data_IF_614074631518
#
_entry.id   IF_614074631518
#
_cell.length_a   1.000
_cell.length_b   1.000
_cell.length_c   1.000
_cell.angle_alpha   90.00
_cell.angle_beta   90.00
_cell.angle_gamma   90.00
#
_symmetry.space_group_name_H-M   'P 1'
#
loop_
_entity.id
_entity.type
_entity.pdbx_description
1 polymer ?
2 branched ?
3 non-polymer ?
4 non-polymer ?
5 water ?
#
# COMPACT_ATOMS: atom_id res chain seq x y z
N UNK A 8 -8.40 -28.35 -2.16
CA UNK A 8 -8.56 -27.94 -3.55
C UNK A 8 -7.67 -26.74 -3.89
N UNK A 9 -6.63 -26.97 -4.69
CA UNK A 9 -5.72 -25.90 -5.12
C UNK A 9 -6.47 -24.88 -5.99
N UNK A 10 -7.59 -25.29 -6.56
CA UNK A 10 -8.44 -24.36 -7.31
C UNK A 10 -9.00 -23.29 -6.37
N UNK A 11 -9.46 -23.70 -5.19
CA UNK A 11 -9.97 -22.75 -4.20
C UNK A 11 -8.83 -21.86 -3.69
N UNK A 12 -7.68 -22.45 -3.46
CA UNK A 12 -6.50 -21.67 -3.11
C UNK A 12 -6.23 -20.63 -4.20
N UNK A 13 -6.39 -21.04 -5.44
CA UNK A 13 -6.09 -20.14 -6.55
C UNK A 13 -7.16 -19.07 -6.61
N UNK A 14 -8.40 -19.42 -6.25
CA UNK A 14 -9.49 -18.44 -6.21
C UNK A 14 -9.13 -17.33 -5.22
N UNK A 15 -8.68 -17.73 -4.04
CA UNK A 15 -8.33 -16.78 -2.99
C UNK A 15 -7.13 -15.93 -3.41
N UNK A 16 -6.14 -16.57 -4.01
CA UNK A 16 -5.00 -15.83 -4.55
C UNK A 16 -5.46 -14.70 -5.49
N UNK A 17 -6.36 -15.05 -6.41
CA UNK A 17 -6.76 -14.16 -7.49
C UNK A 17 -7.93 -13.26 -7.13
N UNK A 18 -8.72 -13.62 -6.12
CA UNK A 18 -9.94 -12.87 -5.89
C UNK A 18 -10.21 -12.49 -4.43
N UNK A 19 -9.20 -12.65 -3.58
CA UNK A 19 -9.42 -12.39 -2.16
C UNK A 19 -8.32 -11.55 -1.50
N UNK A 20 -8.74 -10.48 -0.85
CA UNK A 20 -7.83 -9.69 -0.02
C UNK A 20 -8.65 -9.17 1.17
N UNK A 21 -8.39 -9.75 2.35
CA UNK A 21 -9.21 -9.52 3.56
C UNK A 21 -9.31 -8.06 4.01
N UNK A 22 -8.14 -7.43 4.22
CA UNK A 22 -8.06 -6.09 4.78
C UNK A 22 -7.11 -5.22 3.92
N UNK A 23 -7.60 -4.75 2.76
CA UNK A 23 -6.78 -4.01 1.78
C UNK A 23 -6.24 -2.68 2.34
N UNK A 24 -4.96 -2.43 2.13
CA UNK A 24 -4.33 -1.17 2.56
C UNK A 24 -4.89 0.02 1.79
N UNK A 25 -5.41 -0.24 0.59
CA UNK A 25 -5.98 0.80 -0.25
C UNK A 25 -7.00 0.24 -1.24
N UNK A 26 -7.58 1.10 -2.08
CA UNK A 26 -8.59 0.66 -3.05
C UNK A 26 -8.43 1.39 -4.36
N UNK A 27 -7.24 1.90 -4.63
CA UNK A 27 -6.98 2.79 -5.76
C UNK A 27 -6.14 2.12 -6.86
N UNK A 28 -5.84 2.90 -7.92
CA UNK A 28 -5.01 2.42 -9.04
C UNK A 28 -3.71 1.72 -8.62
N UNK A 29 -3.03 2.29 -7.64
CA UNK A 29 -1.75 1.74 -7.23
C UNK A 29 -1.88 0.43 -6.43
N UNK A 30 -2.93 0.33 -5.62
CA UNK A 30 -3.30 -0.93 -5.00
C UNK A 30 -3.41 -2.04 -6.06
N UNK A 31 -4.14 -1.74 -7.14
CA UNK A 31 -4.32 -2.68 -8.24
C UNK A 31 -3.04 -3.05 -8.96
N UNK A 32 -2.20 -2.05 -9.24
CA UNK A 32 -0.97 -2.30 -9.97
C UNK A 32 -0.05 -3.17 -9.12
N UNK A 33 -0.10 -2.95 -7.81
CA UNK A 33 0.61 -3.80 -6.87
C UNK A 33 0.02 -5.22 -6.81
N UNK A 34 -1.29 -5.30 -6.53
CA UNK A 34 -1.98 -6.59 -6.36
C UNK A 34 -1.94 -7.48 -7.60
N UNK A 35 -2.12 -6.89 -8.78
CA UNK A 35 -2.19 -7.71 -9.98
C UNK A 35 -0.89 -8.51 -10.19
N UNK A 36 0.27 -7.88 -9.95
CA UNK A 36 1.55 -8.59 -10.03
C UNK A 36 1.74 -9.56 -8.84
N UNK A 37 1.51 -9.08 -7.62
CA UNK A 37 1.59 -9.93 -6.43
C UNK A 37 0.79 -11.21 -6.59
N UNK A 38 -0.36 -11.13 -7.24
CA UNK A 38 -1.25 -12.29 -7.33
C UNK A 38 -1.13 -13.07 -8.66
N UNK A 39 -0.10 -12.77 -9.45
CA UNK A 39 0.24 -13.61 -10.59
C UNK A 39 -0.57 -13.36 -11.85
N UNK A 40 -1.08 -12.14 -12.00
CA UNK A 40 -1.99 -11.83 -13.09
C UNK A 40 -1.42 -10.88 -14.14
N UNK A 41 -0.09 -10.79 -14.24
CA UNK A 41 0.54 -9.81 -15.12
C UNK A 41 1.48 -10.45 -16.14
N UNK A 42 1.42 -11.77 -16.29
CA UNK A 42 2.22 -12.47 -17.30
C UNK A 42 1.36 -13.36 -18.19
N UNK A 43 0.60 -12.77 -19.12
CA UNK A 43 0.55 -11.32 -19.41
C UNK A 43 -0.57 -10.58 -18.63
N UNK A 44 -0.74 -9.28 -18.92
CA UNK A 44 -1.68 -8.41 -18.20
C UNK A 44 -3.11 -8.93 -18.28
N UNK A 45 -3.68 -9.28 -17.12
CA UNK A 45 -5.08 -9.69 -17.09
C UNK A 45 -5.94 -8.45 -17.25
N UNK A 46 -6.99 -8.54 -18.08
CA UNK A 46 -7.74 -7.36 -18.46
C UNK A 46 -8.61 -6.80 -17.34
N UNK A 47 -9.33 -7.68 -16.65
CA UNK A 47 -10.21 -7.27 -15.56
C UNK A 47 -10.14 -8.31 -14.44
N UNK A 48 -10.01 -7.84 -13.20
CA UNK A 48 -9.93 -8.75 -12.07
C UNK A 48 -10.47 -8.10 -10.82
N UNK A 49 -11.42 -8.78 -10.16
CA UNK A 49 -12.01 -8.27 -8.91
C UNK A 49 -11.42 -8.95 -7.68
N UNK A 50 -10.95 -8.15 -6.72
CA UNK A 50 -10.65 -8.68 -5.39
C UNK A 50 -11.81 -8.48 -4.43
N UNK A 51 -12.26 -9.56 -3.80
CA UNK A 51 -13.29 -9.49 -2.77
C UNK A 51 -12.62 -9.26 -1.42
N UNK A 52 -13.21 -8.39 -0.60
CA UNK A 52 -12.66 -8.13 0.71
C UNK A 52 -13.60 -8.67 1.77
N UNK A 53 -13.19 -8.59 3.03
CA UNK A 53 -14.01 -9.06 4.12
C UNK A 53 -13.62 -10.43 4.63
N UNK A 54 -14.59 -11.16 5.17
CA UNK A 54 -14.30 -12.43 5.77
C UNK A 54 -14.39 -13.52 4.73
N UNK A 55 -13.43 -14.43 4.75
CA UNK A 55 -13.33 -15.45 3.73
C UNK A 55 -14.52 -16.41 3.77
N UNK A 56 -15.08 -16.60 4.96
CA UNK A 56 -16.13 -17.59 5.18
C UNK A 56 -17.42 -17.22 4.48
N UNK A 57 -17.62 -15.94 4.24
CA UNK A 57 -18.85 -15.47 3.63
C UNK A 57 -18.80 -15.74 2.14
N UNK A 58 -17.59 -15.72 1.58
CA UNK A 58 -17.40 -16.03 0.15
C UNK A 58 -17.64 -17.52 -0.12
N UNK A 59 -17.00 -18.34 0.68
CA UNK A 59 -17.09 -19.80 0.60
C UNK A 59 -18.55 -20.23 0.76
N UNK A 60 -19.28 -19.51 1.59
CA UNK A 60 -20.69 -19.85 1.84
C UNK A 60 -21.60 -19.47 0.67
N UNK A 61 -21.05 -18.82 -0.34
CA UNK A 61 -21.86 -18.52 -1.53
C UNK A 61 -22.22 -19.85 -2.18
N UNK A 62 -21.38 -20.85 -1.93
CA UNK A 62 -21.58 -22.19 -2.47
C UNK A 62 -22.74 -22.86 -1.77
N UNK A 63 -23.17 -22.30 -0.66
CA UNK A 63 -24.29 -22.84 0.09
C UNK A 63 -25.32 -21.79 0.44
N UNK A 64 -25.49 -21.60 1.74
CA UNK A 64 -26.57 -20.75 2.25
C UNK A 64 -26.45 -19.29 1.83
N UNK A 65 -25.25 -18.82 1.51
CA UNK A 65 -25.12 -17.43 1.11
C UNK A 65 -25.17 -17.30 -0.41
N UNK A 66 -25.69 -18.35 -1.04
CA UNK A 66 -25.85 -18.37 -2.49
C UNK A 66 -27.24 -18.76 -3.00
N UNK A 67 -27.49 -18.46 -4.27
CA UNK A 67 -28.59 -19.06 -5.03
C UNK A 67 -28.12 -19.30 -6.46
N UNK A 68 -28.71 -20.28 -7.14
CA UNK A 68 -28.33 -20.61 -8.52
C UNK A 68 -28.47 -19.39 -9.43
N UNK A 69 -27.58 -19.28 -10.42
CA UNK A 69 -27.56 -18.15 -11.32
C UNK A 69 -27.29 -18.60 -12.76
N UNK A 72 -24.70 -22.52 -14.50
CA UNK A 72 -23.85 -23.30 -13.59
C UNK A 72 -23.17 -22.44 -12.52
N UNK A 73 -23.73 -21.26 -12.24
CA UNK A 73 -23.09 -20.30 -11.36
C UNK A 73 -23.90 -20.08 -10.08
N UNK A 74 -23.39 -19.19 -9.22
CA UNK A 74 -24.09 -18.85 -7.99
C UNK A 74 -23.93 -17.37 -7.68
N UNK A 75 -25.05 -16.73 -7.37
CA UNK A 75 -25.03 -15.32 -7.00
C UNK A 75 -25.14 -15.15 -5.47
N UNK A 76 -24.30 -14.29 -4.91
CA UNK A 76 -24.27 -14.09 -3.45
C UNK A 76 -25.60 -13.51 -2.93
N UNK A 77 -25.99 -13.97 -1.75
CA UNK A 77 -27.19 -13.47 -1.08
C UNK A 77 -26.86 -12.27 -0.19
N UNK A 78 -25.59 -11.95 -0.12
CA UNK A 78 -25.13 -10.77 0.61
C UNK A 78 -24.13 -10.02 -0.25
N UNK A 79 -23.97 -8.72 0.01
CA UNK A 79 -23.05 -7.85 -0.73
C UNK A 79 -21.67 -7.87 -0.11
N UNK A 80 -20.68 -7.48 -0.90
CA UNK A 80 -19.29 -7.54 -0.48
C UNK A 80 -18.60 -6.25 -0.87
N UNK A 81 -17.67 -5.81 -0.03
CA UNK A 81 -16.72 -4.80 -0.46
C UNK A 81 -15.86 -5.49 -1.51
N UNK A 82 -15.75 -4.89 -2.70
CA UNK A 82 -14.86 -5.40 -3.75
C UNK A 82 -14.03 -4.27 -4.38
N UNK A 83 -12.95 -4.65 -5.04
CA UNK A 83 -12.18 -3.70 -5.82
C UNK A 83 -11.92 -4.34 -7.16
N UNK A 84 -12.40 -3.69 -8.22
CA UNK A 84 -12.17 -4.22 -9.54
C UNK A 84 -10.99 -3.51 -10.22
N UNK A 85 -9.95 -4.28 -10.56
CA UNK A 85 -8.81 -3.74 -11.32
C UNK A 85 -9.03 -3.87 -12.83
N UNK A 86 -8.86 -2.76 -13.56
CA UNK A 86 -9.04 -2.75 -15.02
C UNK A 86 -7.81 -2.21 -15.76
N UNK A 87 -7.29 -3.03 -16.67
CA UNK A 87 -6.13 -2.67 -17.45
C UNK A 87 -6.30 -1.35 -18.20
N UNK A 88 -5.25 -0.52 -18.18
CA UNK A 88 -5.19 0.63 -19.07
C UNK A 88 -3.81 0.72 -19.68
N UNK A 89 -3.62 1.74 -20.51
CA UNK A 89 -2.29 2.10 -20.93
C UNK A 89 -1.93 1.85 -22.37
N UNK A 90 -2.65 0.93 -23.04
CA UNK A 90 -2.33 0.55 -24.41
C UNK A 90 -2.32 -0.96 -24.50
N UNK A 91 -1.25 -1.52 -25.07
CA UNK A 91 -1.13 -2.98 -25.23
C UNK A 91 -0.86 -3.65 -23.91
N UNK A 92 -1.28 -4.93 -23.79
CA UNK A 92 -1.18 -5.66 -22.52
C UNK A 92 0.19 -6.31 -22.30
N UNK A 93 1.24 -5.56 -22.57
CA UNK A 93 2.59 -5.96 -22.16
C UNK A 93 2.80 -5.38 -20.79
N UNK A 94 3.39 -6.16 -19.87
CA UNK A 94 3.87 -5.59 -18.61
C UNK A 94 4.99 -4.59 -18.89
N UNK A 95 5.23 -3.62 -18.00
CA UNK A 95 4.54 -3.47 -16.70
C UNK A 95 3.08 -3.03 -16.87
N UNK A 96 2.21 -3.69 -16.14
CA UNK A 96 0.77 -3.52 -16.34
C UNK A 96 0.19 -2.37 -15.54
N UNK A 97 -0.37 -1.41 -16.26
CA UNK A 97 -1.08 -0.29 -15.65
C UNK A 97 -2.54 -0.69 -15.41
N UNK A 98 -3.11 -0.22 -14.30
CA UNK A 98 -4.50 -0.52 -13.96
C UNK A 98 -5.20 0.68 -13.33
N UNK A 99 -6.51 0.76 -13.53
CA UNK A 99 -7.31 1.61 -12.68
C UNK A 99 -8.22 0.77 -11.79
N UNK A 100 -8.73 1.35 -10.73
CA UNK A 100 -9.51 0.61 -9.75
C UNK A 100 -10.93 1.17 -9.64
N UNK A 101 -11.92 0.28 -9.54
CA UNK A 101 -13.28 0.65 -9.13
C UNK A 101 -13.65 -0.12 -7.86
N UNK A 102 -13.68 0.62 -6.75
CA UNK A 102 -14.13 0.09 -5.48
C UNK A 102 -15.62 -0.03 -5.63
N UNK A 103 -16.18 -1.10 -5.07
CA UNK A 103 -17.59 -1.36 -5.17
C UNK A 103 -18.14 -2.03 -3.91
N UNK A 104 -19.46 -2.00 -3.78
CA UNK A 104 -20.12 -2.73 -2.70
C UNK A 104 -21.36 -3.41 -3.29
N UNK A 105 -21.22 -4.68 -3.66
CA UNK A 105 -22.32 -5.34 -4.34
C UNK A 105 -22.31 -6.85 -4.23
N UNK A 106 -23.33 -7.46 -4.82
CA UNK A 106 -23.41 -8.89 -4.85
C UNK A 106 -22.49 -9.41 -5.93
N UNK A 107 -22.04 -10.65 -5.80
CA UNK A 107 -21.13 -11.21 -6.80
C UNK A 107 -21.57 -12.59 -7.28
N UNK A 108 -21.08 -12.96 -8.46
CA UNK A 108 -21.40 -14.27 -9.02
C UNK A 108 -20.12 -15.10 -9.07
N UNK A 109 -20.18 -16.31 -8.55
CA UNK A 109 -19.02 -17.21 -8.62
C UNK A 109 -19.43 -18.59 -9.13
N UNK A 110 -18.45 -19.37 -9.57
CA UNK A 110 -18.70 -20.77 -9.86
C UNK A 110 -18.18 -21.59 -8.68
N UNK A 111 -19.00 -22.53 -8.22
CA UNK A 111 -18.63 -23.44 -7.16
C UNK A 111 -18.48 -24.84 -7.73
N UNK A 112 -17.54 -25.60 -7.17
CA UNK A 112 -17.41 -27.00 -7.54
C UNK A 112 -17.01 -27.82 -6.32
N UNK A 113 -17.75 -28.90 -6.10
CA UNK A 113 -17.61 -29.73 -4.90
C UNK A 113 -17.48 -28.89 -3.61
N UNK A 114 -18.34 -27.89 -3.47
CA UNK A 114 -18.52 -27.19 -2.22
C UNK A 114 -17.65 -25.95 -2.08
N UNK A 115 -16.90 -25.62 -3.14
CA UNK A 115 -15.92 -24.52 -3.06
C UNK A 115 -15.91 -23.56 -4.27
N UNK A 116 -15.67 -22.28 -4.00
CA UNK A 116 -15.55 -21.31 -5.12
C UNK A 116 -14.30 -21.62 -5.96
N UNK A 117 -14.41 -21.59 -7.29
CA UNK A 117 -13.25 -21.86 -8.14
C UNK A 117 -13.09 -20.82 -9.24
N UNK A 118 -14.19 -20.17 -9.64
CA UNK A 118 -14.08 -19.05 -10.57
C UNK A 118 -14.90 -17.82 -10.11
N UNK A 119 -14.40 -16.63 -10.46
CA UNK A 119 -15.14 -15.39 -10.28
C UNK A 119 -15.65 -14.93 -11.65
N UNK A 120 -16.90 -14.51 -11.73
CA UNK A 120 -17.49 -14.10 -13.01
C UNK A 120 -17.43 -12.58 -13.19
N UNK A 121 -16.43 -12.09 -13.93
CA UNK A 121 -16.23 -10.64 -14.06
C UNK A 121 -17.36 -9.95 -14.85
N UNK A 122 -17.98 -10.66 -15.78
CA UNK A 122 -18.95 -10.03 -16.67
C UNK A 122 -20.21 -9.61 -15.92
N UNK A 123 -20.44 -10.22 -14.77
CA UNK A 123 -21.58 -9.84 -13.94
C UNK A 123 -21.37 -8.46 -13.32
N UNK B 8 7.10 7.73 -9.70
CA UNK B 8 6.67 8.92 -8.96
C UNK B 8 7.85 9.54 -8.22
N UNK B 9 8.32 10.70 -8.72
CA UNK B 9 9.44 11.47 -8.17
C UNK B 9 9.22 11.89 -6.73
N UNK B 10 8.00 12.32 -6.42
CA UNK B 10 7.75 12.83 -5.08
C UNK B 10 7.82 11.70 -4.07
N UNK B 11 7.32 10.54 -4.46
CA UNK B 11 7.32 9.37 -3.60
C UNK B 11 8.73 8.82 -3.41
N UNK B 12 9.48 8.74 -4.51
CA UNK B 12 10.85 8.24 -4.44
C UNK B 12 11.77 9.20 -3.66
N UNK B 13 11.45 10.49 -3.69
CA UNK B 13 12.17 11.48 -2.89
C UNK B 13 11.87 11.30 -1.41
N UNK B 14 10.61 11.06 -1.07
CA UNK B 14 10.22 10.70 0.30
C UNK B 14 11.00 9.51 0.87
N UNK B 15 11.18 8.47 0.06
CA UNK B 15 11.89 7.29 0.52
C UNK B 15 13.36 7.61 0.76
N UNK B 16 13.95 8.32 -0.18
CA UNK B 16 15.37 8.68 -0.10
C UNK B 16 15.67 9.52 1.14
N UNK B 17 14.75 10.43 1.45
CA UNK B 17 14.95 11.44 2.48
C UNK B 17 14.38 11.04 3.84
N UNK B 18 13.49 10.06 3.86
CA UNK B 18 12.78 9.77 5.10
C UNK B 18 12.58 8.29 5.42
N UNK B 19 13.21 7.42 4.65
CA UNK B 19 13.04 5.98 4.84
C UNK B 19 14.34 5.19 4.86
N UNK B 20 14.54 4.43 5.92
CA UNK B 20 15.68 3.53 5.98
C UNK B 20 15.22 2.28 6.72
N UNK B 21 15.15 1.18 5.99
CA UNK B 21 14.49 -0.03 6.49
C UNK B 21 15.06 -0.57 7.80
N UNK B 22 16.34 -0.96 7.75
CA UNK B 22 17.04 -1.53 8.90
C UNK B 22 18.28 -0.70 9.22
N UNK B 26 22.41 3.72 14.90
CA UNK B 26 21.43 4.79 15.04
C UNK B 26 21.99 5.99 15.82
N UNK B 27 23.16 6.46 15.40
CA UNK B 27 23.89 7.48 16.15
C UNK B 27 24.34 8.65 15.26
N UNK B 28 25.26 9.45 15.77
CA UNK B 28 25.73 10.65 15.08
C UNK B 28 26.38 10.29 13.73
N UNK B 29 27.14 9.19 13.72
CA UNK B 29 27.83 8.74 12.52
C UNK B 29 26.87 8.15 11.49
N UNK B 30 25.89 7.39 11.97
CA UNK B 30 24.74 7.01 11.16
C UNK B 30 24.22 8.24 10.42
N UNK B 31 23.85 9.26 11.20
CA UNK B 31 23.25 10.46 10.63
C UNK B 31 24.16 11.14 9.62
N UNK B 32 25.43 11.29 9.99
CA UNK B 32 26.35 12.04 9.16
C UNK B 32 26.53 11.40 7.79
N UNK B 33 26.61 10.08 7.74
CA UNK B 33 26.74 9.38 6.46
C UNK B 33 25.41 9.33 5.71
N UNK B 34 24.34 9.00 6.42
CA UNK B 34 23.02 8.91 5.80
C UNK B 34 22.61 10.24 5.18
N UNK B 35 22.82 11.34 5.90
CA UNK B 35 22.41 12.65 5.42
C UNK B 35 23.17 13.01 4.16
N UNK B 36 24.40 12.51 4.07
CA UNK B 36 25.26 12.79 2.93
C UNK B 36 24.87 11.86 1.78
N UNK B 37 24.76 10.56 2.07
CA UNK B 37 24.45 9.59 1.02
C UNK B 37 23.11 9.90 0.34
N UNK B 38 22.16 10.41 1.11
CA UNK B 38 20.82 10.69 0.57
C UNK B 38 20.67 12.14 0.06
N UNK B 39 21.79 12.85 -0.09
CA UNK B 39 21.77 14.16 -0.73
C UNK B 39 21.18 15.34 0.05
N UNK B 40 21.39 15.37 1.36
CA UNK B 40 20.82 16.43 2.18
C UNK B 40 21.88 17.31 2.83
N UNK B 41 23.05 17.39 2.20
CA UNK B 41 24.20 18.08 2.78
C UNK B 41 24.79 19.22 1.92
N UNK B 42 24.11 19.62 0.86
CA UNK B 42 24.53 20.82 0.11
C UNK B 42 23.35 21.76 -0.15
N UNK B 43 23.06 22.65 0.81
CA UNK B 43 23.85 22.75 2.04
C UNK B 43 23.27 21.85 3.14
N UNK B 44 23.75 21.97 4.38
CA UNK B 44 23.29 21.12 5.49
C UNK B 44 21.79 21.29 5.83
N UNK B 45 21.01 20.21 5.73
CA UNK B 45 19.63 20.27 6.17
C UNK B 45 19.67 20.23 7.69
N UNK B 46 18.96 21.14 8.34
CA UNK B 46 19.10 21.29 9.80
C UNK B 46 18.56 20.10 10.58
N UNK B 47 17.38 19.61 10.18
CA UNK B 47 16.70 18.50 10.87
C UNK B 47 16.10 17.57 9.85
N UNK B 48 16.33 16.27 10.02
CA UNK B 48 15.76 15.31 9.09
C UNK B 48 15.55 13.96 9.77
N UNK B 49 14.35 13.42 9.61
CA UNK B 49 13.99 12.19 10.29
C UNK B 49 13.94 11.03 9.31
N UNK B 50 14.60 9.93 9.68
CA UNK B 50 14.40 8.69 8.95
C UNK B 50 13.44 7.75 9.69
N UNK B 51 12.44 7.24 8.96
CA UNK B 51 11.55 6.23 9.50
C UNK B 51 12.16 4.87 9.25
N UNK B 52 12.13 3.99 10.25
CA UNK B 52 12.63 2.63 10.08
C UNK B 52 11.46 1.67 10.07
N UNK B 53 11.68 0.46 9.59
CA UNK B 53 10.65 -0.55 9.67
C UNK B 53 10.14 -0.95 8.31
N UNK B 54 8.90 -1.45 8.29
CA UNK B 54 8.34 -1.99 7.07
C UNK B 54 7.75 -0.89 6.19
N UNK B 55 8.26 -0.77 4.97
CA UNK B 55 7.82 0.25 4.01
C UNK B 55 6.31 0.22 3.67
N UNK B 56 5.72 -0.98 3.63
CA UNK B 56 4.29 -1.12 3.38
C UNK B 56 3.48 -0.50 4.51
N UNK B 57 3.97 -0.65 5.74
CA UNK B 57 3.35 -0.02 6.90
C UNK B 57 3.33 1.50 6.75
N UNK B 58 4.44 2.04 6.27
CA UNK B 58 4.54 3.48 6.03
C UNK B 58 3.61 3.89 4.90
N UNK B 59 3.67 3.19 3.76
CA UNK B 59 2.78 3.52 2.64
C UNK B 59 1.33 3.51 3.08
N UNK B 60 0.99 2.55 3.94
CA UNK B 60 -0.39 2.31 4.37
C UNK B 60 -0.94 3.45 5.24
N UNK B 61 -0.07 4.31 5.75
CA UNK B 61 -0.51 5.52 6.43
C UNK B 61 -1.42 6.37 5.54
N UNK B 62 -1.20 6.29 4.23
CA UNK B 62 -2.04 7.02 3.27
C UNK B 62 -3.40 6.34 3.15
N UNK B 63 -3.48 5.10 3.61
CA UNK B 63 -4.70 4.33 3.52
C UNK B 63 -5.19 3.77 4.86
N UNK B 64 -5.25 2.44 4.95
CA UNK B 64 -5.79 1.76 6.13
C UNK B 64 -5.10 2.11 7.46
N UNK B 65 -3.78 2.30 7.42
CA UNK B 65 -3.00 2.41 8.66
C UNK B 65 -2.75 3.86 9.11
N UNK B 66 -3.54 4.77 8.56
CA UNK B 66 -3.41 6.18 8.90
C UNK B 66 -4.78 6.81 9.12
N UNK B 67 -4.80 8.11 9.34
CA UNK B 67 -6.03 8.79 9.64
C UNK B 67 -5.84 10.29 9.39
N UNK B 68 -6.89 10.98 8.92
CA UNK B 68 -6.83 12.39 8.52
C UNK B 68 -6.31 13.30 9.63
N UNK B 69 -5.46 14.25 9.26
CA UNK B 69 -4.82 15.12 10.26
C UNK B 69 -4.67 16.56 9.78
N UNK B 70 -5.12 17.50 10.61
CA UNK B 70 -5.07 18.92 10.31
C UNK B 70 -5.51 19.27 8.90
N UNK B 71 -4.67 20.05 8.21
CA UNK B 71 -4.96 20.43 6.83
C UNK B 71 -4.21 19.57 5.81
N UNK B 72 -4.95 18.69 5.13
CA UNK B 72 -4.40 17.95 4.01
C UNK B 72 -3.28 16.97 4.41
N UNK B 73 -3.20 16.64 5.70
CA UNK B 73 -2.17 15.72 6.20
C UNK B 73 -2.74 14.41 6.73
N UNK B 74 -1.86 13.50 7.15
CA UNK B 74 -2.26 12.24 7.74
C UNK B 74 -1.33 11.77 8.85
N UNK B 75 -1.92 11.15 9.86
CA UNK B 75 -1.17 10.69 11.01
C UNK B 75 -1.20 9.17 11.13
N UNK B 76 -0.05 8.58 11.43
CA UNK B 76 0.02 7.12 11.56
C UNK B 76 -0.82 6.63 12.74
N UNK B 77 -1.42 5.45 12.57
CA UNK B 77 -2.22 4.83 13.61
C UNK B 77 -1.30 4.06 14.57
N UNK B 78 -0.23 3.51 14.03
CA UNK B 78 0.78 2.89 14.88
C UNK B 78 2.01 3.81 14.93
N UNK B 79 2.85 3.63 15.97
CA UNK B 79 4.09 4.41 16.08
C UNK B 79 5.20 3.74 15.26
N UNK B 80 6.25 4.49 14.93
CA UNK B 80 7.38 3.91 14.21
C UNK B 80 8.69 4.22 14.93
N UNK B 81 9.62 3.26 14.90
CA UNK B 81 11.00 3.57 15.26
C UNK B 81 11.47 4.65 14.30
N UNK B 82 12.09 5.71 14.83
CA UNK B 82 12.59 6.78 13.98
C UNK B 82 13.97 7.23 14.43
N UNK B 83 14.73 7.81 13.51
CA UNK B 83 15.98 8.46 13.86
C UNK B 83 15.94 9.86 13.32
N UNK B 84 16.00 10.85 14.21
CA UNK B 84 16.01 12.23 13.79
C UNK B 84 17.46 12.73 13.85
N UNK B 85 17.94 13.22 12.70
CA UNK B 85 19.28 13.80 12.60
C UNK B 85 19.24 15.33 12.78
N UNK B 86 19.95 15.84 13.78
CA UNK B 86 20.02 17.29 14.03
C UNK B 86 21.42 17.82 13.76
N UNK B 87 21.51 18.82 12.89
CA UNK B 87 22.77 19.45 12.56
C UNK B 87 23.49 19.96 13.80
N UNK B 88 24.82 19.91 13.79
CA UNK B 88 25.64 20.55 14.80
C UNK B 88 26.62 21.49 14.11
N UNK B 89 27.15 22.45 14.87
CA UNK B 89 28.14 23.38 14.35
C UNK B 89 27.51 24.67 13.85
N UNK B 90 28.35 25.68 13.56
CA UNK B 90 27.86 26.99 13.20
C UNK B 90 27.72 27.30 11.71
N UNK B 91 28.29 26.44 10.86
CA UNK B 91 28.26 26.69 9.41
C UNK B 91 27.15 25.87 8.81
N UNK B 92 26.32 26.50 7.96
CA UNK B 92 25.24 25.84 7.22
C UNK B 92 25.76 25.08 6.01
N UNK B 93 27.08 25.13 5.82
CA UNK B 93 27.70 24.45 4.70
C UNK B 93 28.44 23.18 5.11
N UNK B 94 28.46 22.16 4.24
CA UNK B 94 29.22 20.94 4.49
C UNK B 94 30.71 21.24 4.67
N UNK B 95 31.45 20.35 5.36
CA UNK B 95 30.93 19.07 5.85
C UNK B 95 29.91 19.24 6.95
N UNK B 96 28.81 18.50 6.84
CA UNK B 96 27.71 18.57 7.78
C UNK B 96 27.81 17.53 8.90
N UNK B 97 27.97 18.00 10.14
CA UNK B 97 27.95 17.10 11.29
C UNK B 97 26.57 17.03 11.94
N UNK B 98 26.20 15.85 12.44
CA UNK B 98 24.89 15.61 13.00
C UNK B 98 24.94 14.84 14.31
N UNK B 99 23.96 15.08 15.17
CA UNK B 99 23.71 14.17 16.27
C UNK B 99 22.36 13.47 16.05
N UNK B 100 22.19 12.33 16.72
CA UNK B 100 21.01 11.48 16.52
C UNK B 100 20.08 11.45 17.75
N UNK B 101 18.78 11.62 17.52
CA UNK B 101 17.79 11.33 18.56
C UNK B 101 16.97 10.11 18.12
N UNK B 102 17.25 8.96 18.72
CA UNK B 102 16.44 7.77 18.45
C UNK B 102 15.06 8.02 19.05
N UNK B 103 14.01 7.64 18.32
CA UNK B 103 12.67 7.89 18.82
C UNK B 103 11.70 6.78 18.48
N UNK B 104 10.52 6.84 19.10
CA UNK B 104 9.45 5.87 18.87
C UNK B 104 8.11 6.57 19.01
N UNK B 105 7.46 6.82 17.88
CA UNK B 105 6.24 7.60 17.93
C UNK B 105 5.46 7.65 16.62
N UNK B 106 4.28 8.22 16.71
CA UNK B 106 3.44 8.42 15.55
C UNK B 106 4.08 9.47 14.67
N UNK B 107 3.90 9.31 13.37
CA UNK B 107 4.44 10.26 12.43
C UNK B 107 3.32 10.90 11.62
N UNK B 108 3.56 12.13 11.18
CA UNK B 108 2.62 12.86 10.34
C UNK B 108 3.22 13.05 8.96
N UNK B 109 2.49 12.63 7.93
CA UNK B 109 2.92 12.83 6.57
C UNK B 109 1.80 13.46 5.72
N UNK B 110 2.16 13.90 4.53
CA UNK B 110 1.18 14.24 3.50
C UNK B 110 1.25 13.20 2.38
N UNK B 111 0.11 12.96 1.73
CA UNK B 111 -0.02 11.93 0.71
C UNK B 111 -0.53 12.52 -0.60
N UNK B 112 -0.21 11.86 -1.70
CA UNK B 112 -0.73 12.23 -3.02
C UNK B 112 -0.97 10.96 -3.82
N UNK B 113 -2.23 10.71 -4.17
CA UNK B 113 -2.57 9.51 -4.91
C UNK B 113 -2.13 8.23 -4.17
N UNK B 114 -2.46 8.18 -2.87
CA UNK B 114 -2.22 7.00 -2.07
C UNK B 114 -0.75 6.72 -1.78
N UNK B 115 0.11 7.71 -2.03
CA UNK B 115 1.54 7.58 -1.74
C UNK B 115 2.11 8.73 -0.88
N UNK B 116 2.99 8.38 0.07
CA UNK B 116 3.64 9.40 0.90
C UNK B 116 4.58 10.28 0.06
N UNK B 117 4.46 11.59 0.21
CA UNK B 117 5.29 12.54 -0.53
C UNK B 117 5.95 13.63 0.36
N UNK B 118 5.60 13.68 1.63
CA UNK B 118 6.17 14.68 2.53
C UNK B 118 6.18 14.24 3.99
N UNK B 119 7.25 14.57 4.71
CA UNK B 119 7.32 14.24 6.14
C UNK B 119 7.18 15.53 6.95
N UNK B 120 6.38 15.49 8.00
CA UNK B 120 6.18 16.68 8.80
C UNK B 120 7.07 16.66 10.04
N UNK B 121 8.16 17.46 10.02
CA UNK B 121 9.13 17.50 11.12
C UNK B 121 8.69 18.23 12.41
N UNK B 122 7.63 19.05 12.34
CA UNK B 122 7.09 19.69 13.54
C UNK B 122 6.11 18.72 14.20
N UNK B 123 5.69 17.72 13.42
CA UNK B 123 5.35 16.42 13.99
C UNK B 123 3.87 16.11 14.28
X LIG C 1 5.15 -14.53 8.45
X LIG C 1 4.68 -13.09 8.56
X LIG C 1 3.63 -12.83 7.51
X LIG C 1 4.16 -13.20 6.12
X LIG C 1 4.77 -14.60 6.14
X LIG C 1 5.46 -14.86 4.80
X LIG C 1 4.17 -12.82 9.91
X LIG C 1 4.02 -15.41 8.57
X LIG C 1 3.29 -11.44 7.52
X LIG C 1 3.07 -13.18 5.19
X LIG C 1 5.76 -14.70 7.17
X LIG C 1 6.60 -14.00 4.68
X LIG C 1 5.41 -12.60 10.94
X LIG C 1 5.87 -11.15 10.91
X LIG C 1 6.57 -13.51 10.56
X LIG C 1 4.93 -12.95 12.36
X LIG C 1 7.92 -14.53 4.15
X LIG C 1 8.59 -15.37 5.24
X LIG C 1 8.83 -13.37 3.79
X LIG C 1 7.66 -15.39 2.92
X LIG C 2 3.50 -12.70 3.90
X LIG C 2 2.42 -12.97 2.86
X LIG C 2 1.20 -12.07 3.09
X LIG C 2 1.65 -10.64 3.23
X LIG C 2 2.67 -10.57 4.34
X LIG C 2 3.04 -9.11 4.61
X LIG C 2 2.93 -12.73 1.56
X LIG C 2 0.52 -12.48 4.27
X LIG C 2 2.15 -10.01 1.99
X LIG C 2 3.82 -11.31 3.95
X LIG C 2 4.20 -8.75 4.29
X LIG C 2 2.17 -8.39 5.12
X LIG C 2 3.45 -13.89 0.72
X LIG C 2 4.32 -14.80 1.59
X LIG C 2 4.29 -13.34 -0.44
X LIG C 2 2.27 -14.70 0.17
X LIG C 3 1.22 -9.39 1.12
X LIG C 3 1.75 -9.52 -0.28
X LIG C 3 3.18 -9.12 -0.23
X LIG C 3 3.31 -7.72 0.25
X LIG C 3 2.70 -7.55 1.64
X LIG C 3 2.77 -6.12 2.23
X LIG C 3 1.73 -10.95 -0.66
X LIG C 3 3.64 -9.12 -1.63
X LIG C 3 4.75 -7.38 0.26
X LIG C 3 1.31 -8.02 1.63
X LIG C 3 1.89 -5.39 1.39
X LIG C 3 0.22 -11.48 -1.12
X LIG C 3 0.33 -12.90 -1.69
X LIG C 3 -0.75 -11.43 0.07
X LIG C 3 -0.31 -10.57 -2.21
X LIG C 3 0.95 -4.35 2.02
X LIG C 3 0.52 -3.35 0.96
X LIG C 3 1.72 -3.53 3.07
X LIG C 3 -0.23 -5.08 2.65
X LIG C 4 5.15 -6.05 -0.01
X LIG C 4 6.60 -5.83 0.30
X LIG C 4 7.53 -6.91 -0.44
X LIG C 4 7.31 -6.81 -1.91
X LIG C 4 5.84 -7.06 -2.21
X LIG C 4 5.55 -6.98 -3.72
X LIG C 4 6.87 -4.41 -0.04
X LIG C 4 7.34 -8.24 -0.08
X LIG C 4 7.70 -5.58 -2.44
X LIG C 4 4.96 -6.02 -1.50
X LIG C 4 6.16 -7.80 -4.45
X LIG C 4 4.74 -6.10 -4.13
X LIG C 4 6.39 -3.27 0.94
X LIG C 4 7.02 -1.94 0.50
X LIG C 4 6.86 -3.64 2.34
X LIG C 4 4.87 -3.09 0.93
X LIG C 5 9.07 -5.41 -2.77
X LIG C 5 9.28 -3.90 -2.72
X LIG C 5 8.17 -3.31 -3.53
X LIG C 5 8.25 -3.83 -4.97
X LIG C 5 8.11 -5.28 -4.92
X LIG C 5 8.24 -5.83 -6.35
X LIG C 5 9.22 -3.51 -1.29
X LIG C 5 8.53 -1.89 -3.48
X LIG C 5 7.18 -3.26 -5.81
X LIG C 5 9.15 -5.92 -4.13
X LIG C 5 9.57 -5.40 -6.75
X LIG C 5 10.67 -3.87 -0.50
X LIG C 5 10.50 -3.53 0.98
X LIG C 5 11.76 -3.08 -1.20
X LIG C 5 11.05 -5.36 -0.65
X LIG C 5 10.22 -5.35 -8.16
X LIG C 5 11.72 -5.12 -8.04
X LIG C 5 9.63 -4.18 -8.97
X LIG C 5 10.03 -6.69 -8.87
X LIG C 6 7.34 -2.05 -6.53
X LIG C 6 6.14 -1.92 -7.40
X LIG C 6 4.88 -1.73 -6.50
X LIG C 6 5.05 -0.48 -5.60
X LIG C 6 6.26 -0.72 -4.76
X LIG C 6 6.66 0.43 -3.82
X LIG C 6 6.22 -0.76 -8.15
X LIG C 6 4.42 -2.91 -5.78
X LIG C 6 7.44 -0.90 -5.62
X LIG C 6 7.85 0.79 -3.89
X LIG C 6 5.82 0.88 -2.99
X LIG C 6 5.68 -0.94 -9.58
X LIG C 6 6.42 -2.07 -10.32
X LIG C 6 5.88 0.39 -10.30
X LIG C 6 4.17 -1.31 -9.49
X LIG D 1 -6.18 -3.52 -21.70
X LIG E 1 -6.81 -0.90 -22.00
X LIG E 1 -5.71 -0.38 -22.49
X LIG E 1 -6.94 -2.07 -21.63
X LIG E 1 -8.10 -0.11 -21.80
X LIG F 1 22.94 23.80 12.59
X LIG G 1 23.70 23.72 15.69
X LIG G 1 23.97 24.86 16.12
X LIG G 1 24.00 23.31 14.54
X LIG G 1 22.98 22.80 16.66
#
# INVERSE_FOLDING_TARGET
GSHMAQDDPRYTKFLTQHYDAKPKGRDARYCESMMRRRGLTSPCKEVNTFIHGNKGSIKAICGANGSPYGENLRISQSPFQITTCKHTGGSPRPPCRYRASAGFRHVVIACENGLPVHFDESFISL
GSHMAQDDPRYTKFLTQHYDAKPKGRDARYCESMMRRRGLTSPCKEVNTFIHGNKGSIKAICGANGSPYGENLRISQSPFQITTCKHTGGSPRPPCRYRASAGFRHVVIACENGLPVHFDESFISL
SGN C1 C2 C3 C4 C5 C6 N2 O1 O3 O4 O5 O6 S1 O1S O2S O3S S2 O4S O5S O6S
IDS C1 C2 C3 C4 C5 C6 O2 O3 O4 O5 O6A O6B S O1S O2S O3S
SGN C1 C2 C3 C4 C5 C6 N2 O3 O4 O5 O6 S1 O1S O2S O3S S2 O4S O5S O6S
IDS C1 C2 C3 C4 C5 C6 O2 O3 O4 O5 O6A O6B S O1S O2S O3S
SGN C1 C2 C3 C4 C5 C6 N2 O3 O4 O5 O6 S1 O1S O2S O3S S2 O4S O5S O6S
IDS C1 C2 C3 C4 C5 C6 O2 O3 O5 O6A O6B S O1S O2S O3S
ZN ZN
ACY C O OXT CH3
ZN ZN
ACY C O OXT CH3
#
